data_IF_380682448243
#
_entry.id   IF_380682448243
#
_cell.length_a   1.000
_cell.length_b   1.000
_cell.length_c   1.000
_cell.angle_alpha   90.00
_cell.angle_beta   90.00
_cell.angle_gamma   90.00
#
_symmetry.space_group_name_H-M   'P 1'
#
loop_
_entity.id
_entity.type
_entity.pdbx_description
1 polymer ?
#
# COMPACT_ATOMS: atom_id res chain seq x y z
N UNK A 1 -14.05 11.37 7.32
CA UNK A 1 -14.66 9.66 7.00
C UNK A 1 -13.65 9.09 6.76
N UNK A 2 -13.70 7.93 7.23
CA UNK A 2 -12.45 6.71 7.03
C UNK A 2 -12.96 5.73 6.17
N UNK A 3 -12.03 5.55 5.16
CA UNK A 3 -12.71 4.49 4.07
C UNK A 3 -11.57 2.80 4.11
N UNK A 4 -12.00 1.92 3.97
CA UNK A 4 -11.22 0.43 4.47
C UNK A 4 -11.15 0.24 3.27
N UNK A 5 -9.76 -0.59 2.82
CA UNK A 5 -9.03 -0.77 1.45
C UNK A 5 -8.93 -2.30 1.77
N UNK A 6 -8.81 -3.18 0.71
CA UNK A 6 -8.51 -4.70 0.59
C UNK A 6 -7.30 -4.47 -0.10
N UNK A 7 -6.20 -4.73 0.89
CA UNK A 7 -4.71 -4.94 -0.52
C UNK A 7 -4.24 -6.61 -0.17
N UNK A 8 -3.37 -6.71 -1.09
CA UNK A 8 -2.80 -8.44 -0.92
C UNK A 8 -1.05 -7.99 -0.71
N UNK A 9 -0.82 -8.88 0.13
CA UNK A 9 0.35 -7.97 0.33
C UNK A 9 1.14 -9.74 0.29
N UNK A 10 2.40 -9.32 0.37
CA UNK A 10 3.78 -11.03 0.58
C UNK A 10 4.08 -10.90 1.62
N UNK A 11 4.23 -9.90 2.72
CA UNK A 11 4.60 -9.81 3.92
C UNK A 11 3.42 -10.33 4.75
N UNK A 12 4.16 -11.28 5.80
CA UNK A 12 3.17 -11.29 6.67
C UNK A 12 3.34 -10.15 7.73
N UNK A 13 2.62 -9.22 7.70
CA UNK A 13 2.05 -7.97 8.26
C UNK A 13 1.90 -8.77 10.01
N UNK A 14 1.35 -9.72 10.10
CA UNK A 14 1.42 -10.11 11.72
C UNK A 14 2.14 -9.30 12.42
N UNK A 15 3.65 -8.82 12.22
CA UNK A 15 4.39 -8.14 13.19
C UNK A 15 3.43 -6.29 13.39
N UNK A 16 2.79 -6.14 12.66
CA UNK A 16 2.38 -4.82 12.84
C UNK A 16 0.63 -5.01 13.23
N UNK A 17 0.51 -3.88 14.65
CA UNK A 17 -1.02 -3.93 14.31
C UNK A 17 -1.67 -3.04 13.65
N UNK A 18 -3.22 -3.74 13.39
CA UNK A 18 -3.67 -2.10 12.22
C UNK A 18 -3.78 -1.06 12.12
N UNK A 19 -3.70 -0.48 13.56
CA UNK A 19 -3.52 0.76 13.88
C UNK A 19 -2.00 1.25 13.36
N UNK A 20 -1.32 0.43 13.62
CA UNK A 20 0.33 0.75 13.16
C UNK A 20 0.44 0.68 11.95
N UNK A 21 -0.09 0.12 10.95
CA UNK A 21 0.01 -0.09 9.84
C UNK A 21 -0.78 1.04 9.21
N UNK A 22 -2.17 1.57 9.63
CA UNK A 22 -2.31 2.48 8.86
C UNK A 22 -1.91 3.81 9.11
N UNK A 23 -1.27 4.07 10.44
CA UNK A 23 0.00 5.08 10.50
C UNK A 23 1.08 5.17 9.58
N UNK A 24 1.28 4.13 9.79
CA UNK A 24 2.74 3.99 8.58
C UNK A 24 2.11 4.20 6.80
N UNK A 25 1.34 3.59 6.45
CA UNK A 25 0.62 4.06 5.45
C UNK A 25 0.20 5.82 5.32
N UNK A 26 -0.57 6.05 6.29
CA UNK A 26 -0.76 7.57 5.87
C UNK A 26 0.00 8.42 6.32
N UNK A 27 1.07 8.14 7.18
CA UNK A 27 2.46 8.82 6.72
C UNK A 27 3.68 8.99 5.89
N UNK A 28 3.22 7.66 5.60
CA UNK A 28 4.53 8.19 3.97
C UNK A 28 3.69 8.18 2.92
N UNK A 29 2.56 8.29 2.59
CA UNK A 29 1.51 8.81 1.63
C UNK A 29 1.26 10.25 1.74
N UNK A 30 1.37 10.45 3.15
CA UNK A 30 1.39 12.21 3.10
C UNK A 30 2.79 12.55 2.80
N UNK A 31 4.04 12.19 3.48
CA UNK A 31 5.34 12.37 3.22
C UNK A 31 5.64 12.75 1.65
N UNK A 32 5.41 11.60 0.95
CA UNK A 32 6.09 11.37 -0.31
C UNK A 32 4.89 12.52 -1.19
N UNK A 33 5.64 12.77 -2.98
CA UNK A 33 5.07 13.39 -3.95
C UNK A 33 4.60 12.39 -4.32
N UNK A 34 3.97 13.02 -5.40
CA UNK A 34 3.19 11.95 -6.46
C UNK A 34 4.17 11.44 -7.31
N UNK A 35 5.28 11.83 -7.61
CA UNK A 35 5.98 10.84 -8.23
C UNK A 35 6.56 9.75 -7.41
N UNK A 36 7.18 9.87 -6.58
CA UNK A 36 7.69 8.77 -5.70
C UNK A 36 6.52 7.83 -5.22
N UNK A 37 5.75 8.39 -5.66
CA UNK A 37 4.17 7.32 -4.92
C UNK A 37 4.02 6.49 -6.45
N UNK A 38 4.00 7.32 -7.18
CA UNK A 38 3.88 6.32 -8.99
C UNK A 38 5.11 5.24 -8.89
N UNK A 39 6.06 5.49 -8.25
CA UNK A 39 7.88 4.85 -8.79
C UNK A 39 7.44 3.49 -7.70
N UNK A 40 6.34 4.26 -6.55
CA UNK A 40 6.25 2.77 -5.68
C UNK A 40 4.92 1.66 -5.95
N UNK A 41 4.19 2.97 -6.43
CA UNK A 41 2.74 2.16 -7.46
C UNK A 41 3.10 1.27 -8.47
N UNK A 42 4.21 1.47 -8.85
CA UNK A 42 4.37 1.34 -10.29
C UNK A 42 4.50 -0.49 -10.27
N UNK A 43 3.28 -1.45 -11.01
CA UNK A 43 3.35 -2.91 -10.96
C UNK A 43 4.45 -3.34 -11.39
N UNK A 44 4.56 -4.29 -10.36
CA UNK A 44 6.26 -5.28 -10.55
C UNK A 44 5.20 -6.30 -11.84
N UNK A 45 5.79 -6.23 -12.73
CA UNK A 45 5.57 -7.31 -14.38
C UNK A 45 5.06 -8.05 -13.35
N UNK A 46 4.27 -9.21 -13.71
CA UNK A 46 3.89 -10.73 -13.68
C UNK A 46 5.45 -11.54 -13.52
N UNK A 47 5.80 -11.41 -13.31
CA UNK A 47 7.34 -11.89 -13.49
C UNK A 47 7.45 -13.45 -11.92
N UNK A 48 6.54 -13.46 -11.59
CA UNK A 48 6.57 -13.72 -9.92
C UNK A 48 5.27 -14.48 -9.89
N UNK A 49 5.27 -15.86 -10.50
CA UNK A 49 4.01 -16.61 -10.40
C UNK A 49 3.83 -17.26 -8.83
N UNK A 50 4.75 -17.02 -8.07
CA UNK A 50 5.28 -18.55 -6.75
C UNK A 50 4.68 -17.69 -5.63
N UNK A 51 4.19 -15.77 -5.35
CA UNK A 51 3.84 -15.40 -4.22
C UNK A 51 2.57 -15.78 -3.86
N UNK A 52 2.71 -16.14 -2.63
CA UNK A 52 1.43 -16.31 -1.99
C UNK A 52 1.18 -14.73 -1.23
N UNK A 53 -0.03 -14.31 -2.05
CA UNK A 53 -0.61 -12.81 -1.48
C UNK A 53 -1.65 -13.13 -0.78
N UNK A 54 -1.35 -12.74 0.72
CA UNK A 54 -2.73 -12.65 1.66
C UNK A 54 -3.51 -11.66 1.65
N UNK A 55 -4.75 -11.52 1.95
CA UNK A 55 -5.67 -10.13 1.68
C UNK A 55 -5.34 -9.89 2.96
N UNK A 56 -5.40 -8.53 3.09
CA UNK A 56 -5.20 -7.48 4.26
C UNK A 56 -6.02 -5.93 4.47
N UNK A 57 -6.67 -6.55 5.43
CA UNK A 57 -8.09 -4.51 5.42
C UNK A 57 -6.66 -3.64 5.65
N UNK A 58 -6.48 -2.38 5.41
CA UNK A 58 -6.37 -1.39 6.06
C UNK A 58 -6.82 -0.08 5.80
N UNK A 59 -7.47 0.36 6.98
CA UNK A 59 -8.20 1.61 7.10
C UNK A 59 -7.71 3.24 6.99
N UNK A 60 -7.52 3.84 6.13
CA UNK A 60 -7.17 5.07 5.68
C UNK A 60 -8.01 6.29 6.06
N UNK A 61 -7.50 7.57 6.13
CA UNK A 61 -8.44 9.11 6.01
C UNK A 61 -8.82 8.83 4.54
N UNK A 62 -9.81 9.67 4.73
CA UNK A 62 -9.92 9.91 3.26
C UNK A 62 -9.17 10.50 2.17
N UNK A 63 -8.57 11.80 2.74
CA UNK A 63 -7.51 12.08 2.20
C UNK A 63 -6.47 11.25 1.52
N UNK A 64 -6.00 10.31 2.56
CA UNK A 64 -4.95 9.60 1.95
C UNK A 64 -5.92 8.58 1.13
N UNK A 65 -7.29 8.20 1.06
CA UNK A 65 -7.76 7.37 0.47
C UNK A 65 -8.24 7.73 -1.38
N UNK A 66 -8.40 9.11 -1.17
CA UNK A 66 -8.52 9.79 -2.47
C UNK A 66 -7.33 9.62 -3.10
N UNK A 67 -6.04 9.93 -2.44
CA UNK A 67 -4.76 10.53 -3.03
C UNK A 67 -4.42 8.93 -3.69
N UNK A 68 -4.46 7.95 -2.82
CA UNK A 68 -4.37 6.48 -3.39
C UNK A 68 -5.48 5.63 -4.44
N UNK A 69 -6.00 6.32 -4.56
CA UNK A 69 -7.07 6.00 -5.94
C UNK A 69 -7.13 6.78 -7.01
N UNK A 70 -6.09 7.39 -7.41
CA UNK A 70 -5.44 8.19 -8.60
C UNK A 70 -4.05 7.09 -9.42
N UNK A 71 -3.98 6.40 -8.66
CA UNK A 71 -3.19 5.21 -8.17
C UNK A 71 -3.43 4.00 -8.95
N UNK A 72 -4.83 3.77 -9.46
CA UNK A 72 -5.12 2.51 -9.86
C UNK A 72 -5.53 2.79 -10.98
N UNK A 73 -4.68 1.68 -12.14
CA UNK A 73 -5.16 1.48 -13.15
C UNK A 73 -3.96 0.32 -13.99
N UNK A 74 -3.84 0.15 -14.83
CA UNK A 74 -2.76 -0.57 -15.56
C UNK A 74 -1.60 -0.66 -15.21
N UNK A 75 -0.94 0.15 -15.09
CA UNK A 75 0.38 0.29 -14.84
C UNK A 75 0.48 0.72 -13.33
N UNK A 76 -0.07 0.77 -12.49
CA UNK A 76 0.25 1.25 -11.21
C UNK A 76 -1.51 0.45 -10.31
N UNK A 77 -0.45 0.09 -8.68
CA UNK A 77 -1.30 -0.68 -7.79
C UNK A 77 -0.86 -0.32 -6.46
N UNK A 78 -2.40 -0.18 -6.11
CA UNK A 78 -2.38 0.91 -4.61
C UNK A 78 -1.99 -0.64 -3.56
N UNK A 79 -2.36 -1.64 -4.00
CA UNK A 79 -1.31 -3.23 -3.40
C UNK A 79 -0.09 -3.03 -3.35
N UNK A 80 0.47 -2.80 -4.44
CA UNK A 80 1.62 -2.79 -4.89
C UNK A 80 2.51 -1.51 -3.58
N UNK A 81 1.91 -0.45 -4.08
CA UNK A 81 1.82 0.91 -3.48
C UNK A 81 2.00 0.22 -1.96
N UNK A 82 0.89 -0.45 -1.21
CA UNK A 82 1.41 -0.65 0.23
C UNK A 82 1.97 -1.59 0.54
N UNK A 83 2.34 -2.80 0.17
CA UNK A 83 3.34 -3.50 0.17
C UNK A 83 4.78 -2.82 0.12
N UNK A 84 5.01 -2.32 -0.47
CA UNK A 84 6.69 -1.64 -0.72
C UNK A 84 6.68 -0.60 0.71
N UNK A 85 5.43 -0.51 1.00
CA UNK A 85 5.72 0.75 1.93
C UNK A 85 5.82 0.14 3.18
N UNK A 86 5.17 -0.73 3.53
CA UNK A 86 5.22 -1.55 4.60
C UNK A 86 6.37 -2.20 4.73
N UNK A 87 7.11 -2.44 3.99
CA UNK A 87 8.41 -3.03 3.71
C UNK A 87 9.30 -2.27 3.81
N UNK A 88 9.35 -1.26 3.61
CA UNK A 88 10.10 -0.06 3.72
C UNK A 88 10.40 0.43 5.23
N UNK A 89 9.51 0.30 5.89
CA UNK A 89 9.15 0.23 7.76
C UNK A 89 9.47 -1.03 8.48
N UNK A 90 9.97 -2.05 7.66
CA UNK A 90 10.56 -3.25 8.69
C UNK A 90 12.07 -3.50 8.16
N UNK A 91 12.68 -2.79 7.31
CA UNK A 91 13.79 -2.37 7.84
C UNK A 91 14.46 -1.12 8.11
#
# INVERSE_FOLDING_TARGET
MRGSIIVRTEHDCAGFSPEHRTAIVTQKVRSLSDEDLQALALRREKQHPGRRLRPMAITLPADVLERLQRFQGARWSVSALVDRILDSAKA
#
